data_IF_120414200620
#
_entry.id   IF_120414200620
#
_cell.length_a   1.000
_cell.length_b   1.000
_cell.length_c   1.000
_cell.angle_alpha   90.00
_cell.angle_beta   90.00
_cell.angle_gamma   90.00
#
_symmetry.space_group_name_H-M   'P 1'
#
loop_
_entity.id
_entity.type
_entity.pdbx_description
1 polymer ?
#
# COMPACT_ATOMS: atom_id res chain seq x y z
N UNK A 1 -11.56 7.63 36.34
CA UNK A 1 -12.16 8.46 35.67
C UNK A 1 -11.36 8.09 33.61
N UNK A 2 -12.17 6.91 33.48
CA UNK A 2 -12.01 5.65 32.17
C UNK A 2 -12.39 6.81 31.22
N UNK A 3 -11.52 6.61 30.87
CA UNK A 3 -11.26 6.70 28.79
C UNK A 3 -11.75 5.46 28.28
N UNK A 4 -13.17 5.12 27.83
CA UNK A 4 -13.09 4.02 27.07
C UNK A 4 -13.18 5.25 25.31
N UNK A 5 -12.18 4.55 24.72
CA UNK A 5 -11.64 4.46 23.49
C UNK A 5 -13.04 3.85 23.12
N UNK A 6 -13.85 4.75 22.03
CA UNK A 6 -14.68 4.29 21.12
C UNK A 6 -14.64 3.30 19.97
N UNK A 7 -14.40 2.31 20.06
CA UNK A 7 -13.73 1.32 18.67
C UNK A 7 -14.90 1.80 17.96
N UNK A 8 -14.71 2.55 16.55
CA UNK A 8 -15.00 2.62 15.73
C UNK A 8 -16.03 1.43 15.00
N UNK A 9 -16.71 0.59 15.00
CA UNK A 9 -17.33 -0.71 14.28
C UNK A 9 -16.96 -0.67 12.72
N UNK A 10 -16.41 -1.65 12.54
CA UNK A 10 -16.04 -2.04 10.87
C UNK A 10 -17.23 -1.42 9.87
N UNK A 11 -17.10 -0.63 9.71
CA UNK A 11 -18.21 -0.16 8.38
C UNK A 11 -18.67 -1.48 7.75
N UNK A 12 -19.76 -1.93 7.30
CA UNK A 12 -20.30 -3.17 6.17
C UNK A 12 -20.01 -2.25 4.93
N UNK A 13 -18.59 -2.57 4.18
CA UNK A 13 -18.64 -2.34 3.10
C UNK A 13 -19.83 -3.11 2.27
N UNK A 14 -20.70 -2.85 2.21
CA UNK A 14 -22.06 -3.46 1.48
C UNK A 14 -21.84 -2.70 0.18
N UNK A 15 -21.57 -2.92 -1.16
CA UNK A 15 -22.37 -2.77 -2.38
C UNK A 15 -22.45 -1.41 -3.04
N UNK A 16 -21.67 -0.44 -2.52
CA UNK A 16 -21.25 0.98 -3.15
C UNK A 16 -20.51 0.61 -4.15
N UNK A 17 -20.95 0.38 -5.18
CA UNK A 17 -20.25 0.97 -6.28
C UNK A 17 -19.21 2.44 -6.52
N UNK A 18 -18.00 2.30 -6.41
CA UNK A 18 -17.16 3.69 -6.22
C UNK A 18 -17.93 4.50 -7.08
N UNK A 19 -18.74 5.71 -6.42
CA UNK A 19 -19.10 7.20 -6.76
C UNK A 19 -17.96 7.51 -6.44
N UNK A 20 -17.09 7.92 -8.13
CA UNK A 20 -16.21 9.22 -8.18
C UNK A 20 -16.22 10.28 -7.63
N UNK A 21 -17.65 11.12 -7.43
CA UNK A 21 -17.85 12.03 -6.82
C UNK A 21 -17.92 11.95 -5.30
N UNK A 22 -17.66 11.23 -4.57
CA UNK A 22 -17.19 10.91 -3.07
C UNK A 22 -15.73 10.36 -2.52
N UNK A 23 -14.65 10.20 -3.31
CA UNK A 23 -13.26 10.27 -3.04
C UNK A 23 -13.43 11.23 -1.44
N UNK A 24 -12.53 10.52 -0.84
CA UNK A 24 -12.46 11.56 0.27
C UNK A 24 -11.01 12.46 0.10
N UNK A 25 -11.22 13.32 0.32
CA UNK A 25 -10.50 14.86 0.56
C UNK A 25 -9.69 15.16 1.73
N UNK A 26 -8.70 15.46 1.62
CA UNK A 26 -7.86 16.20 3.00
C UNK A 26 -7.84 17.20 2.75
N UNK A 27 -7.29 18.01 4.40
CA UNK A 27 -7.75 19.27 4.84
C UNK A 27 -7.37 20.22 4.08
N UNK A 28 -6.72 19.88 2.87
CA UNK A 28 -6.64 21.19 1.57
C UNK A 28 -7.19 20.69 -0.04
N UNK A 29 -8.60 19.70 0.45
CA UNK A 29 -9.40 19.85 -0.45
C UNK A 29 -8.18 19.04 -1.86
N UNK A 30 -7.51 18.17 -1.52
CA UNK A 30 -6.64 17.11 -2.45
C UNK A 30 -7.34 16.12 -2.46
N UNK A 31 -7.58 15.23 -3.62
CA UNK A 31 -7.87 14.11 -3.39
C UNK A 31 -7.52 13.10 -3.91
N UNK A 32 -8.12 11.64 -3.15
CA UNK A 32 -7.38 10.25 -3.02
C UNK A 32 -7.34 9.81 -4.08
N UNK A 33 -6.49 9.84 -5.57
CA UNK A 33 -6.13 9.56 -6.24
C UNK A 33 -4.64 8.63 -7.27
N UNK A 34 -3.86 8.02 -5.30
CA UNK A 34 -2.76 7.67 -6.31
C UNK A 34 -2.11 6.88 -4.61
N UNK A 35 -2.05 5.57 -5.07
CA UNK A 35 -1.96 4.77 -4.33
C UNK A 35 -0.33 3.78 -4.21
N UNK A 36 0.79 4.52 -3.56
CA UNK A 36 1.77 4.27 -3.50
C UNK A 36 2.02 2.47 -2.46
N UNK A 37 2.20 1.40 -2.98
CA UNK A 37 2.48 0.29 -2.30
C UNK A 37 3.90 0.11 -1.88
N UNK A 38 4.73 0.49 -0.79
CA UNK A 38 6.01 -0.51 -0.56
C UNK A 38 5.60 -2.15 -0.57
N UNK A 39 6.66 -2.83 -0.95
CA UNK A 39 6.60 -4.59 -1.65
C UNK A 39 7.38 -4.64 -0.67
N UNK A 40 8.92 -4.13 0.02
CA UNK A 40 9.73 -4.69 0.08
C UNK A 40 10.53 -3.60 0.70
N UNK A 41 11.30 -3.44 1.99
CA UNK A 41 12.23 -2.45 2.53
C UNK A 41 13.82 -3.04 2.25
N UNK A 42 13.68 -4.26 1.36
CA UNK A 42 15.09 -4.36 0.67
C UNK A 42 15.38 -3.75 -0.56
N UNK A 43 16.79 -3.62 -0.52
CA UNK A 43 17.18 -2.88 -2.36
C UNK A 43 18.64 -3.76 -2.50
N UNK A 44 18.74 -3.92 -3.65
CA UNK A 44 20.23 -4.30 -3.99
C UNK A 44 21.42 -3.26 -3.99
N UNK A 45 20.85 -2.32 -4.09
CA UNK A 45 21.81 -1.30 -4.05
C UNK A 45 21.51 -0.66 -2.66
N UNK A 46 22.85 0.77 -2.80
CA UNK A 46 23.19 1.69 -1.41
C UNK A 46 23.43 3.07 -1.49
N UNK A 47 22.67 3.68 -2.58
CA UNK A 47 22.68 4.50 -3.13
C UNK A 47 22.76 5.68 -1.51
N UNK A 48 23.62 6.17 -1.43
CA UNK A 48 24.35 7.55 -0.74
C UNK A 48 23.17 8.36 -0.04
N UNK A 49 21.96 8.54 -1.10
CA UNK A 49 20.91 9.30 -0.60
C UNK A 49 19.89 8.64 -0.19
N UNK A 50 19.85 7.59 -0.20
CA UNK A 50 19.17 6.43 0.31
C UNK A 50 18.91 5.45 1.37
N UNK A 51 20.04 4.71 0.84
CA UNK A 51 20.32 3.34 2.04
C UNK A 51 21.80 3.84 1.52
N UNK A 52 22.52 5.17 2.64
CA UNK A 52 23.67 4.74 2.82
C UNK A 52 24.44 3.71 3.41
N UNK A 53 25.91 3.16 3.29
CA UNK A 53 26.01 1.75 3.94
C UNK A 53 26.53 2.10 5.16
N UNK A 54 26.86 3.18 5.70
CA UNK A 54 26.74 3.68 7.32
C UNK A 54 25.87 3.05 8.17
N UNK A 55 24.56 3.48 7.23
CA UNK A 55 23.41 3.39 7.99
C UNK A 55 22.42 1.54 8.00
N UNK A 56 22.99 1.22 6.57
CA UNK A 56 22.12 -0.11 5.99
C UNK A 56 23.05 -1.11 5.70
N UNK A 57 24.46 -1.19 6.31
CA UNK A 57 25.35 -2.07 6.34
C UNK A 57 24.83 -3.34 6.25
N UNK A 58 26.05 -4.44 7.16
CA UNK A 58 25.89 -5.60 7.47
C UNK A 58 25.00 -6.22 8.48
N UNK A 59 24.98 -4.83 9.39
CA UNK A 59 24.47 -5.18 11.10
C UNK A 59 22.70 -4.62 10.64
N UNK A 60 22.53 -4.50 9.42
CA UNK A 60 21.08 -3.70 9.72
C UNK A 60 19.56 -4.52 9.47
N UNK A 61 19.24 -4.58 10.16
CA UNK A 61 18.03 -5.55 10.28
C UNK A 61 16.58 -5.33 9.94
N UNK A 62 16.50 -5.98 8.27
CA UNK A 62 15.70 -5.89 7.58
C UNK A 62 14.34 -6.09 8.37
N UNK A 63 12.88 -5.92 8.16
CA UNK A 63 11.88 -6.83 8.29
C UNK A 63 11.57 -8.24 7.83
N UNK A 64 11.43 -8.71 9.13
CA UNK A 64 10.84 -9.98 8.81
C UNK A 64 9.70 -10.38 8.31
N UNK A 65 9.95 -11.66 7.35
CA UNK A 65 8.73 -11.65 6.38
C UNK A 65 7.61 -11.43 6.44
N UNK A 66 7.31 -11.76 8.16
CA UNK A 66 5.86 -11.96 8.85
C UNK A 66 5.19 -10.48 9.11
N UNK A 67 6.21 -9.78 9.20
CA UNK A 67 6.04 -8.05 9.40
C UNK A 67 5.51 -7.28 8.23
N UNK A 68 5.95 -8.11 6.92
CA UNK A 68 5.44 -7.30 5.91
C UNK A 68 4.01 -7.64 5.39
N UNK A 69 3.46 -6.75 4.81
CA UNK A 69 1.88 -7.72 4.31
C UNK A 69 1.85 -8.50 3.00
N UNK A 70 0.98 -9.52 2.99
CA UNK A 70 0.66 -10.39 2.46
C UNK A 70 0.22 -10.26 1.44
N UNK A 71 0.45 -11.01 0.44
CA UNK A 71 -0.34 -10.42 -0.99
C UNK A 71 -1.62 -9.94 -1.35
N UNK A 72 -2.51 -11.00 -0.54
CA UNK A 72 -3.94 -10.88 -0.07
C UNK A 72 -4.37 -10.09 0.80
N UNK A 73 -3.71 -9.42 1.51
CA UNK A 73 -3.92 -8.01 2.19
C UNK A 73 -3.69 -6.62 1.80
N UNK A 74 -2.93 -6.44 0.70
CA UNK A 74 -2.41 -5.81 -0.16
C UNK A 74 -3.40 -5.32 -0.80
N UNK A 75 -4.05 -6.54 -1.43
CA UNK A 75 -4.98 -7.20 -2.34
C UNK A 75 -6.30 -5.73 -1.87
N UNK A 76 -6.56 -6.90 -0.61
CA UNK A 76 -7.74 -6.42 0.08
C UNK A 76 -7.62 -4.93 0.34
N UNK A 77 -6.58 -4.00 0.68
CA UNK A 77 -6.52 -2.90 0.63
C UNK A 77 -6.97 -2.01 -0.42
N UNK A 78 -6.08 -2.18 -1.51
CA UNK A 78 -5.85 -2.00 -2.76
C UNK A 78 -7.54 -1.58 -2.91
N UNK A 79 -8.27 -2.56 -3.41
CA UNK A 79 -9.47 -2.74 -3.55
C UNK A 79 -10.63 -1.94 -2.95
N UNK A 80 -10.31 -1.86 -1.49
CA UNK A 80 -10.33 -0.96 -0.96
C UNK A 80 -10.63 0.97 -1.02
N UNK A 81 -9.17 0.90 -1.41
CA UNK A 81 -8.67 2.63 -1.78
C UNK A 81 -9.16 2.53 -3.24
N UNK A 82 -9.76 1.72 -4.30
CA UNK A 82 -10.11 1.75 -5.49
C UNK A 82 -12.10 2.28 -5.18
N UNK A 83 -11.61 1.07 -4.06
CA UNK A 83 -13.39 1.67 -3.93
C UNK A 83 -13.84 3.56 -3.59
N UNK A 84 -12.64 4.26 -2.92
CA UNK A 84 -12.68 5.00 -2.36
C UNK A 84 -12.17 6.66 -3.53
N UNK A 85 -11.57 5.76 -4.49
CA UNK A 85 -11.71 6.52 -5.81
C UNK A 85 -9.92 6.78 -6.48
N UNK A 86 -8.96 5.81 -5.83
CA UNK A 86 -7.91 5.75 -6.36
C UNK A 86 -7.95 4.98 -7.37
N UNK A 87 -7.44 5.78 -8.53
CA UNK A 87 -7.14 5.47 -9.58
C UNK A 87 -5.99 4.77 -10.45
N UNK A 88 -4.82 4.92 -9.44
CA UNK A 88 -3.81 4.42 -9.77
C UNK A 88 -2.91 3.98 -8.39
N UNK A 89 -1.93 2.63 -8.77
CA UNK A 89 -1.35 2.23 -7.98
C UNK A 89 -0.25 2.16 -8.58
N UNK A 90 0.97 2.31 -7.70
CA UNK A 90 2.58 2.09 -8.07
C UNK A 90 3.28 1.53 -6.91
N UNK A 91 3.95 0.22 -7.39
CA UNK A 91 4.62 -0.42 -6.87
C UNK A 91 5.88 0.14 -6.40
N UNK A 92 6.71 -0.36 -5.42
CA UNK A 92 7.30 0.68 -5.09
C UNK A 92 7.97 -0.25 -3.76
N UNK A 93 9.43 0.34 -2.69
CA UNK A 93 9.84 -0.16 -1.58
C UNK A 93 11.35 0.29 -1.75
N UNK A 94 12.39 -0.47 -1.01
CA UNK A 94 13.52 -0.43 -1.84
C UNK A 94 13.83 -0.99 -3.30
N UNK A 95 13.63 -1.70 -3.68
CA UNK A 95 13.97 -2.34 -5.02
C UNK A 95 12.55 -3.08 -5.13
N UNK A 96 11.67 -3.13 -5.72
CA UNK A 96 10.49 -3.88 -5.68
C UNK A 96 11.07 -5.18 -5.99
N UNK A 97 11.63 -5.57 -7.18
CA UNK A 97 11.98 -6.93 -8.46
C UNK A 97 12.67 -7.87 -6.96
N UNK A 98 12.64 -7.13 -5.87
CA UNK A 98 14.16 -8.16 -4.66
C UNK A 98 12.47 -8.66 -4.38
N UNK A 99 11.72 -8.04 -3.96
CA UNK A 99 10.50 -9.14 -3.49
C UNK A 99 9.98 -10.75 -4.48
N UNK A 100 10.29 -11.66 -3.77
CA UNK A 100 9.68 -13.22 -4.55
C UNK A 100 8.58 -12.46 -4.88
N UNK A 101 7.81 -13.59 -5.92
CA UNK A 101 6.65 -13.97 -6.39
C UNK A 101 5.92 -12.26 -6.95
N UNK A 102 7.04 -11.32 -7.09
CA UNK A 102 5.99 -10.24 -7.27
C UNK A 102 5.34 -10.37 -8.35
N UNK A 103 5.41 -11.06 -9.65
CA UNK A 103 4.33 -10.80 -11.26
C UNK A 103 2.56 -11.60 -9.93
N UNK A 104 2.93 -12.33 -8.80
CA UNK A 104 1.37 -12.77 -8.72
C UNK A 104 0.97 -11.17 -8.13
N UNK A 105 1.51 -10.60 -6.85
CA UNK A 105 0.81 -9.51 -6.71
C UNK A 105 0.18 -8.57 -8.02
N UNK A 106 0.97 -7.97 -9.32
CA UNK A 106 0.88 -7.53 -10.07
C UNK A 106 -0.75 -8.10 -10.59
N UNK A 107 -0.79 -9.35 -10.87
CA UNK A 107 -1.89 -10.37 -11.17
C UNK A 107 -3.13 -9.87 -10.67
N UNK A 108 -3.12 -10.02 -9.25
CA UNK A 108 -3.87 -9.98 -8.23
C UNK A 108 -4.50 -8.63 -8.60
N UNK A 109 -3.61 -7.37 -8.62
CA UNK A 109 -3.72 -5.97 -8.30
C UNK A 109 -4.55 -5.84 -10.01
N UNK A 110 -3.87 -6.23 -11.11
CA UNK A 110 -4.45 -6.21 -12.11
C UNK A 110 -6.15 -6.71 -12.62
N UNK A 111 -6.47 -7.71 -11.61
CA UNK A 111 -7.82 -8.03 -11.13
C UNK A 111 -9.01 -6.77 -11.04
N UNK A 112 -8.31 -6.15 -10.43
CA UNK A 112 -9.32 -4.99 -9.12
C UNK A 112 -9.92 -3.82 -10.06
N UNK A 113 -11.84 -3.90 -10.30
CA UNK A 113 -11.91 -3.55 -11.24
C UNK A 113 -12.07 -1.54 -10.71
N UNK A 114 -12.11 -1.61 -11.24
CA UNK A 114 -11.83 0.38 -11.23
C UNK A 114 -10.27 1.13 -11.16
N UNK A 115 -9.53 -0.02 -11.06
CA UNK A 115 -8.16 0.17 -11.43
C UNK A 115 -7.91 0.61 -12.81
N UNK A 116 -6.88 1.92 -13.27
CA UNK A 116 -7.31 2.62 -14.63
C UNK A 116 -4.91 2.58 -14.77
N UNK A 117 -4.50 2.33 -13.62
CA UNK A 117 -3.20 2.40 -13.85
C UNK A 117 -1.90 2.22 -12.66
N UNK A 118 -0.79 0.97 -13.22
CA UNK A 118 -0.21 0.54 -11.83
C UNK A 118 1.23 0.23 -12.24
#
# INVERSE_FOLDING_TARGET
MSEEAELIPPASLSDQAADPSRAPNDRLNRPLRDLRISVTDRCNFRCTYCMPRQAFGRGFQFLARTEILTFEETTRLARIFVACGVGKVRITGGEPLVRRDLEKLIAMLAGIDGLRDL
#
